data_IF_022429643790
#
_entry.id   IF_022429643790
#
_cell.length_a   1.000
_cell.length_b   1.000
_cell.length_c   1.000
_cell.angle_alpha   90.00
_cell.angle_beta   90.00
_cell.angle_gamma   90.00
#
_symmetry.space_group_name_H-M   'P 1'
#
loop_
_entity.id
_entity.type
_entity.pdbx_description
1 polymer ?
#
# COMPACT_ATOMS: atom_id res chain seq x y z
N UNK A 1 -15.42 46.75 30.06
CA UNK A 1 -14.18 45.89 28.97
C UNK A 1 -14.23 47.46 28.23
N UNK A 2 -12.60 47.85 28.11
CA UNK A 2 -12.43 48.93 26.73
C UNK A 2 -12.33 48.31 25.83
N UNK A 3 -13.08 49.11 24.25
CA UNK A 3 -12.84 48.49 23.15
C UNK A 3 -11.87 48.26 22.51
N UNK A 4 -10.73 48.65 23.30
CA UNK A 4 -9.06 48.27 23.03
C UNK A 4 -8.89 46.60 23.36
N UNK A 5 -9.56 45.93 24.65
CA UNK A 5 -9.29 45.21 25.21
C UNK A 5 -9.61 43.93 24.41
N UNK A 6 -11.21 44.12 23.91
CA UNK A 6 -11.97 43.20 23.35
C UNK A 6 -11.39 43.18 22.01
N UNK A 7 -10.78 44.21 21.17
CA UNK A 7 -9.82 43.97 20.23
C UNK A 7 -8.76 42.73 20.29
N UNK A 8 -8.38 43.34 21.25
CA UNK A 8 -6.56 42.54 21.89
C UNK A 8 -7.38 40.90 22.03
N UNK A 9 -8.28 40.60 22.66
CA UNK A 9 -8.63 39.56 22.72
C UNK A 9 -8.97 38.85 21.28
N UNK A 10 -9.85 39.41 20.90
CA UNK A 10 -10.32 38.55 19.32
C UNK A 10 -9.36 38.36 18.92
N UNK A 11 -8.03 39.22 18.86
CA UNK A 11 -6.80 38.90 17.95
C UNK A 11 -6.51 37.49 18.76
N UNK A 12 -6.19 37.41 19.59
CA UNK A 12 -5.33 36.67 20.26
C UNK A 12 -6.07 35.46 20.31
N UNK A 13 -7.34 35.19 20.36
CA UNK A 13 -8.25 34.81 19.98
C UNK A 13 -8.33 33.52 18.45
N UNK A 14 -8.02 34.68 17.31
CA UNK A 14 -7.97 34.32 16.32
C UNK A 14 -6.04 33.75 15.42
N UNK A 15 -5.57 34.16 16.32
CA UNK A 15 -4.05 33.60 16.32
C UNK A 15 -3.87 32.11 16.98
N UNK A 16 -4.11 31.84 18.24
CA UNK A 16 -4.60 30.79 18.93
C UNK A 16 -5.26 29.59 18.23
N UNK A 17 -6.44 30.01 17.64
CA UNK A 17 -7.24 29.05 16.24
C UNK A 17 -6.13 28.99 15.04
N UNK A 18 -5.19 29.84 14.48
CA UNK A 18 -4.73 29.80 13.17
C UNK A 18 -3.71 28.57 13.96
N UNK A 19 -2.73 28.82 14.79
CA UNK A 19 -1.45 28.17 15.68
C UNK A 19 -1.92 26.60 15.72
N UNK A 20 -3.50 26.31 16.71
CA UNK A 20 -3.78 25.23 16.68
C UNK A 20 -4.34 24.52 15.36
N UNK A 21 -4.81 24.89 14.76
CA UNK A 21 -4.90 24.72 13.10
C UNK A 21 -3.36 24.37 12.24
N UNK A 22 -3.07 25.03 12.35
CA UNK A 22 -1.61 24.59 11.54
C UNK A 22 -0.47 23.76 12.34
N UNK A 23 -1.05 23.17 13.97
CA UNK A 23 0.06 22.25 14.15
C UNK A 23 -0.72 20.91 14.38
N UNK A 24 -2.29 20.68 14.05
CA UNK A 24 -2.89 19.76 13.53
C UNK A 24 -2.71 19.49 12.02
N UNK A 25 -2.60 20.23 11.27
CA UNK A 25 -2.51 19.98 9.70
C UNK A 25 -1.18 19.32 9.36
N UNK A 26 0.15 19.92 10.24
CA UNK A 26 1.71 19.69 10.59
C UNK A 26 1.54 18.32 10.69
N UNK A 27 0.78 17.87 12.01
CA UNK A 27 0.42 16.47 12.24
C UNK A 27 -0.01 15.40 11.38
N UNK A 28 -0.96 15.73 10.62
CA UNK A 28 -1.42 15.06 9.76
C UNK A 28 -0.63 14.95 8.49
N UNK A 29 -0.33 15.46 8.04
CA UNK A 29 0.66 15.69 6.95
C UNK A 29 2.24 14.77 7.23
N UNK A 30 2.23 14.97 8.04
CA UNK A 30 3.95 14.24 8.81
C UNK A 30 3.11 12.36 8.39
N UNK A 31 1.69 12.31 9.72
CA UNK A 31 1.29 10.78 9.55
C UNK A 31 1.18 10.46 8.00
N UNK A 32 0.75 11.06 7.21
CA UNK A 32 0.10 11.23 5.86
C UNK A 32 2.18 10.51 5.42
N UNK A 33 2.61 11.41 5.48
CA UNK A 33 4.15 11.19 4.28
C UNK A 33 4.58 9.84 5.32
N UNK A 34 4.51 9.27 6.74
CA UNK A 34 4.98 8.36 7.43
C UNK A 34 4.49 7.18 6.85
N UNK A 35 3.08 7.18 6.78
CA UNK A 35 2.48 5.94 6.76
C UNK A 35 2.56 5.61 4.81
N UNK A 36 2.77 6.76 3.85
CA UNK A 36 2.50 5.98 2.44
C UNK A 36 4.23 6.56 1.87
N UNK A 37 4.64 7.15 2.70
CA UNK A 37 6.08 7.11 2.06
C UNK A 37 6.19 7.62 0.61
N UNK A 38 7.06 6.67 -0.17
CA UNK A 38 7.38 7.16 -1.44
C UNK A 38 5.68 7.62 -2.35
N UNK A 39 4.74 6.84 -2.16
CA UNK A 39 3.56 7.00 -2.83
C UNK A 39 2.69 8.17 -2.10
N UNK A 40 3.12 8.75 -1.29
CA UNK A 40 2.62 10.10 -0.68
C UNK A 40 3.39 11.18 -2.05
N UNK A 41 4.70 10.98 -1.96
CA UNK A 41 5.37 12.16 -3.23
C UNK A 41 4.39 12.00 -4.25
N UNK A 42 4.25 10.98 -4.70
CA UNK A 42 3.78 10.15 -5.78
C UNK A 42 2.31 10.93 -6.43
N UNK A 43 1.23 10.81 -5.37
CA UNK A 43 0.49 11.44 -5.22
C UNK A 43 0.18 12.75 -5.06
N UNK A 44 1.44 13.65 -4.79
CA UNK A 44 1.04 14.90 -4.24
C UNK A 44 1.76 15.43 -5.79
N UNK A 45 2.62 14.55 -6.83
CA UNK A 45 3.21 14.54 -8.21
C UNK A 45 1.87 14.52 -9.41
N UNK A 46 1.05 13.96 -8.79
CA UNK A 46 -0.04 13.29 -9.94
C UNK A 46 -0.86 14.06 -9.24
N UNK A 47 -1.38 14.88 -8.45
CA UNK A 47 -2.62 15.74 -7.92
C UNK A 47 -2.76 16.99 -8.30
N UNK A 48 -3.85 17.78 -8.56
CA UNK A 48 -3.70 19.49 -8.69
C UNK A 48 -3.28 20.08 -7.73
N UNK A 49 -3.12 19.55 -6.61
CA UNK A 49 -2.63 20.39 -5.06
C UNK A 49 -2.78 18.92 -4.15
N UNK A 50 -1.42 19.73 -3.53
CA UNK A 50 -1.26 19.02 -2.11
C UNK A 50 -2.15 18.87 -1.07
N UNK A 51 -3.36 19.83 -1.36
CA UNK A 51 -4.17 19.01 -0.61
C UNK A 51 -5.65 18.39 -1.14
N UNK A 52 -5.21 18.75 -2.28
CA UNK A 52 -6.05 17.23 -3.26
C UNK A 52 -5.38 16.02 -2.32
N UNK A 53 -4.37 15.71 -2.73
CA UNK A 53 -3.45 14.29 -2.63
C UNK A 53 -3.53 14.00 -1.23
N UNK A 54 -3.25 14.96 -0.04
CA UNK A 54 -3.70 14.54 1.24
C UNK A 54 -4.89 13.97 1.88
N UNK A 55 -6.00 15.00 1.14
CA UNK A 55 -7.59 14.78 1.22
C UNK A 55 -7.66 12.87 0.36
N UNK A 56 -7.31 12.62 -0.37
CA UNK A 56 -7.28 11.09 -1.20
C UNK A 56 -6.72 10.37 -0.33
N UNK A 57 -5.54 10.42 0.39
CA UNK A 57 -4.26 9.45 1.20
C UNK A 57 -5.16 8.97 2.29
N UNK A 58 -5.81 10.57 2.93
CA UNK A 58 -6.19 10.15 4.03
C UNK A 58 -7.93 9.77 3.71
N UNK A 59 -8.94 9.36 2.78
CA UNK A 59 -9.73 9.14 2.23
C UNK A 59 -9.39 7.37 2.01
N UNK A 60 -7.72 7.27 1.47
CA UNK A 60 -7.77 5.68 1.19
C UNK A 60 -7.47 5.04 2.77
N UNK A 61 -6.78 5.38 3.25
CA UNK A 61 -6.14 5.27 5.21
C UNK A 61 -7.77 4.94 5.75
N UNK A 62 -8.96 6.18 5.81
CA UNK A 62 -10.03 5.39 6.22
C UNK A 62 -11.04 4.65 5.39
N UNK A 63 -10.36 4.18 4.23
CA UNK A 63 -11.40 3.02 3.72
C UNK A 63 -10.50 1.81 4.16
N UNK A 64 -9.56 1.32 3.85
CA UNK A 64 -8.53 0.42 4.58
C UNK A 64 -9.01 0.32 5.89
N UNK A 65 -9.08 1.46 7.15
CA UNK A 65 -9.58 0.95 8.20
C UNK A 65 -10.76 0.31 8.35
N UNK A 66 -11.73 -0.03 7.65
CA UNK A 66 -12.89 -0.72 7.42
C UNK A 66 -12.51 -2.12 6.89
N UNK A 67 -11.56 -2.12 6.64
CA UNK A 67 -11.43 -3.77 5.76
C UNK A 67 -10.85 -4.68 6.94
N UNK A 68 -11.16 -5.72 6.78
CA UNK A 68 -10.34 -7.13 8.01
C UNK A 68 -9.59 -7.76 7.86
N UNK A 69 -8.21 -6.60 7.64
CA UNK A 69 -6.93 -7.21 6.91
C UNK A 69 -6.87 -8.02 8.65
N UNK A 70 -5.90 -9.16 8.11
CA UNK A 70 -5.57 -10.02 9.04
C UNK A 70 -3.93 -10.40 8.53
N UNK A 71 -3.02 -10.69 9.50
CA UNK A 71 -2.19 -12.04 8.95
C UNK A 71 -2.42 -13.33 8.42
N UNK A 72 -1.37 -14.05 7.36
CA UNK A 72 -1.96 -15.31 6.81
C UNK A 72 -1.62 -16.38 8.31
N UNK A 73 -2.17 -17.22 8.61
CA UNK A 73 -1.81 -18.51 9.27
C UNK A 73 -0.18 -18.90 8.93
N UNK A 74 0.70 -19.35 9.72
CA UNK A 74 2.06 -20.33 9.58
C UNK A 74 1.77 -20.98 8.53
N UNK A 75 0.53 -22.05 8.40
CA UNK A 75 0.17 -23.06 7.09
C UNK A 75 -0.05 -22.38 6.01
N UNK A 76 -0.84 -21.59 5.69
CA UNK A 76 -1.37 -20.64 4.18
C UNK A 76 0.26 -20.03 3.94
N UNK A 77 0.95 -19.49 4.79
CA UNK A 77 2.00 -18.92 4.36
C UNK A 77 2.88 -20.28 3.80
N UNK A 78 2.97 -21.03 4.17
CA UNK A 78 3.53 -22.49 3.81
C UNK A 78 3.67 -23.16 2.64
N UNK A 79 2.17 -22.90 2.60
CA UNK A 79 1.53 -23.53 1.07
C UNK A 79 1.85 -22.41 -0.09
N UNK A 80 1.41 -21.15 0.67
CA UNK A 80 2.02 -19.98 -0.72
C UNK A 80 3.19 -20.07 -0.62
N UNK A 81 4.68 -20.44 -0.46
CA UNK A 81 5.65 -20.19 -0.48
C UNK A 81 6.12 -21.77 -1.26
N UNK A 82 5.21 -22.73 -1.13
CA UNK A 82 5.65 -23.87 -1.82
C UNK A 82 4.74 -23.72 -3.55
N UNK A 83 3.79 -22.36 -3.66
CA UNK A 83 3.17 -22.10 -5.15
C UNK A 83 3.85 -21.59 -5.23
N UNK A 84 4.78 -20.70 -4.92
CA UNK A 84 5.44 -19.44 -5.54
C UNK A 84 6.57 -20.25 -5.53
N UNK A 85 7.26 -21.46 -5.52
CA UNK A 85 8.54 -21.98 -6.29
C UNK A 85 8.06 -23.05 -6.98
N UNK A 86 6.76 -23.71 -7.15
CA UNK A 86 6.50 -24.76 -8.63
C UNK A 86 6.55 -23.40 -9.75
N UNK A 87 6.14 -21.92 -9.23
CA UNK A 87 6.00 -21.05 -10.45
C UNK A 87 7.05 -20.75 -10.81
N UNK A 88 8.57 -20.82 -10.38
CA UNK A 88 9.70 -20.47 -10.81
C UNK A 88 10.31 -21.26 -11.12
N UNK A 89 9.38 -22.55 -11.04
CA UNK A 89 10.22 -23.38 -11.55
C UNK A 89 9.43 -23.69 -13.06
N UNK A 90 8.43 -23.55 -13.29
CA UNK A 90 7.94 -23.52 -14.25
C UNK A 90 8.29 -21.99 -15.36
N UNK A 91 8.13 -21.03 -14.87
CA UNK A 91 9.03 -19.89 -15.60
C UNK A 91 9.99 -20.39 -16.81
N UNK A 92 10.75 -21.71 -16.46
CA UNK A 92 11.76 -21.77 -17.41
C UNK A 92 11.81 -22.64 -18.52
N UNK A 93 10.36 -22.76 -18.14
CA UNK A 93 9.86 -23.68 -19.66
C UNK A 93 8.80 -22.79 -20.45
N UNK A 94 8.00 -21.33 -19.51
CA UNK A 94 6.70 -21.10 -19.42
C UNK A 94 7.20 -19.66 -19.29
N UNK A 95 7.69 -18.76 -19.07
CA UNK A 95 7.58 -17.40 -18.85
C UNK A 95 6.22 -16.93 -18.67
N UNK A 96 6.02 -16.35 -19.31
CA UNK A 96 4.43 -15.81 -19.71
C UNK A 96 3.48 -16.71 -18.82
N UNK A 97 2.80 -17.77 -18.87
CA UNK A 97 1.89 -18.17 -18.00
C UNK A 97 2.56 -18.50 -16.50
N UNK A 98 3.77 -19.19 -16.42
CA UNK A 98 4.51 -18.29 -14.65
C UNK A 98 3.95 -16.97 -14.10
N UNK A 99 3.89 -15.94 -15.06
CA UNK A 99 3.74 -14.28 -14.82
C UNK A 99 2.34 -14.29 -14.29
N UNK A 100 1.61 -14.74 -15.16
CA UNK A 100 -0.05 -15.14 -15.12
C UNK A 100 -0.33 -15.85 -14.12
N UNK A 101 0.46 -16.62 -13.57
CA UNK A 101 0.32 -17.74 -12.13
C UNK A 101 0.30 -16.61 -10.90
N UNK A 102 1.29 -15.96 -11.46
CA UNK A 102 2.15 -15.16 -9.82
C UNK A 102 0.89 -14.05 -9.68
N UNK A 103 0.56 -13.53 -10.55
CA UNK A 103 -0.50 -12.31 -10.51
C UNK A 103 -1.79 -13.07 -9.89
N UNK A 104 -2.21 -14.08 -10.30
CA UNK A 104 -3.50 -14.73 -9.51
C UNK A 104 -3.25 -15.44 -8.28
N UNK A 105 -1.90 -15.81 -8.20
CA UNK A 105 -1.54 -16.38 -6.71
C UNK A 105 -1.18 -15.26 -5.56
N UNK A 106 -0.77 -14.09 -6.36
CA UNK A 106 -0.58 -12.86 -5.98
C UNK A 106 -2.26 -12.06 -5.04
N UNK A 107 -3.36 -11.73 -6.07
CA UNK A 107 -4.63 -12.36 -5.57
C UNK A 107 -5.40 -13.04 -4.76
N UNK A 108 -4.71 -13.88 -5.09
CA UNK A 108 -5.19 -15.57 -4.03
C UNK A 108 -5.36 -14.62 -2.71
N UNK A 109 -3.53 -14.37 -2.12
CA UNK A 109 -2.97 -13.88 -1.10
C UNK A 109 -3.53 -12.57 -0.03
N UNK A 110 -3.57 -11.90 -1.38
CA UNK A 110 -4.71 -10.42 -0.77
C UNK A 110 -6.03 -10.99 -0.29
N UNK A 111 -6.65 -11.51 -1.41
CA UNK A 111 -7.98 -12.29 -0.71
C UNK A 111 -8.13 -12.81 0.86
N UNK A 112 -7.26 -13.46 0.77
CA UNK A 112 -7.01 -14.62 1.86
C UNK A 112 -6.40 -13.53 3.03
N UNK A 113 -5.84 -12.08 2.96
CA UNK A 113 -5.88 -11.41 3.82
C UNK A 113 -6.61 -10.36 4.44
N UNK A 114 -7.65 -10.43 3.40
CA UNK A 114 -9.00 -9.51 3.53
C UNK A 114 -9.52 -8.31 2.98
N UNK A 115 -7.90 -8.38 1.57
CA UNK A 115 -8.06 -7.44 1.07
C UNK A 115 -9.46 -7.72 -0.36
N UNK A 116 -10.03 -6.37 -0.57
CA UNK A 116 -10.88 -7.01 -1.91
C UNK A 116 -10.26 -7.56 -3.22
N UNK A 117 -10.65 -8.39 -3.67
CA UNK A 117 -9.91 -9.22 -4.67
C UNK A 117 -11.16 -9.09 -6.24
N UNK A 118 -11.74 -9.22 -5.88
CA UNK A 118 -12.73 -8.94 -7.45
C UNK A 118 -13.29 -7.71 -7.78
N UNK A 119 -12.21 -6.63 -7.48
CA UNK A 119 -12.62 -5.24 -7.49
C UNK A 119 -12.07 -4.29 -8.73
N UNK A 120 -11.79 -3.08 -8.71
CA UNK A 120 -11.27 -2.41 -9.91
C UNK A 120 -9.53 -2.79 -9.59
N UNK A 121 -9.01 -2.97 -10.37
CA UNK A 121 -7.29 -2.92 -10.25
C UNK A 121 -7.02 -1.82 -9.63
N UNK A 122 -7.42 -0.30 -9.86
CA UNK A 122 -6.68 0.74 -9.09
C UNK A 122 -7.81 1.11 -7.68
N UNK A 123 -8.80 0.16 -7.51
CA UNK A 123 -9.21 0.89 -5.96
C UNK A 123 -8.20 -0.36 -5.56
N UNK A 124 -8.12 -1.84 -5.60
CA UNK A 124 -6.98 -2.54 -5.04
C UNK A 124 -5.74 -1.89 -4.75
N UNK A 125 -5.25 -1.40 -5.93
CA UNK A 125 -3.55 -0.61 -5.63
C UNK A 125 -3.88 0.41 -4.99
N UNK A 126 -4.63 0.72 -4.35
CA UNK A 126 -5.16 2.06 -3.32
C UNK A 126 -5.22 1.87 -2.37
N UNK A 127 -5.54 0.34 -1.85
CA UNK A 127 -6.17 0.17 -0.97
C UNK A 127 -4.77 -0.61 -0.31
N UNK A 128 -4.07 -1.37 -1.29
CA UNK A 128 -2.26 -1.47 -0.97
C UNK A 128 -1.31 -0.56 -0.60
N UNK A 129 -1.83 0.50 -1.15
CA UNK A 129 -1.27 1.89 -0.55
C UNK A 129 -0.55 2.31 0.70
N UNK A 130 -1.92 2.05 1.57
CA UNK A 130 -1.74 2.13 2.86
C UNK A 130 -0.75 1.30 4.17
N UNK A 131 -0.52 0.25 3.57
CA UNK A 131 0.11 -1.10 4.61
C UNK A 131 1.61 -1.30 3.43
N UNK A 132 1.01 -1.90 2.21
CA UNK A 132 2.45 -1.86 1.20
C UNK A 132 2.73 -0.99 0.07
N UNK A 133 2.68 0.94 0.40
CA UNK A 133 3.24 1.46 -0.37
C UNK A 133 4.94 1.64 -0.53
N UNK A 134 5.80 0.64 0.11
CA UNK A 134 6.90 0.48 -0.52
C UNK A 134 7.18 -0.33 -1.73
N UNK A 135 6.08 -1.23 -1.82
CA UNK A 135 6.10 -2.69 -2.96
C UNK A 135 5.05 -2.21 -3.71
N UNK A 136 4.44 -0.82 -4.02
CA UNK A 136 3.35 -0.97 -4.88
C UNK A 136 3.84 -1.10 -5.97
N UNK A 137 4.93 -0.05 -6.34
CA UNK A 137 5.77 0.16 -7.87
C UNK A 137 6.16 -1.06 -8.17
N UNK A 138 6.68 -2.01 -7.76
CA UNK A 138 6.87 -3.83 -7.75
C UNK A 138 5.66 -4.47 -8.49
N UNK A 139 4.44 -3.97 -7.76
CA UNK A 139 3.08 -4.26 -8.39
C UNK A 139 2.64 -3.92 -9.46
N UNK A 140 2.79 -2.80 -9.73
CA UNK A 140 2.22 -1.57 -10.48
C UNK A 140 3.34 -2.47 -11.94
N UNK A 141 4.60 -2.17 -11.40
CA UNK A 141 5.50 -2.54 -12.68
C UNK A 141 5.20 -3.61 -13.65
N UNK A 142 5.35 -4.71 -12.99
CA UNK A 142 4.96 -6.25 -12.68
C UNK A 142 3.93 -6.47 -13.55
N UNK A 143 2.54 -5.60 -13.02
CA UNK A 143 1.00 -5.99 -13.55
C UNK A 143 1.48 -5.20 -15.20
N UNK A 144 1.75 -4.24 -15.53
CA UNK A 144 1.87 -3.57 -16.55
C UNK A 144 2.86 -4.49 -17.76
N UNK A 145 3.56 -5.28 -17.10
CA UNK A 145 4.37 -5.82 -18.24
C UNK A 145 3.28 -7.34 -18.43
N UNK A 146 2.72 -7.39 -17.30
CA UNK A 146 1.63 -8.71 -17.72
C UNK A 146 0.36 -8.01 -19.15
N UNK A 147 0.03 -7.02 -18.50
CA UNK A 147 -0.52 -6.39 -19.40
C UNK A 147 -0.22 -6.46 -20.80
N UNK A 148 1.34 -5.60 -20.80
CA UNK A 148 1.50 -5.54 -22.35
C UNK A 148 1.79 -6.83 -23.05
N UNK A 149 2.01 -7.93 -22.50
CA UNK A 149 2.63 -9.06 -22.76
C UNK A 149 1.26 -9.75 -23.62
N UNK A 150 0.24 -9.53 -23.01
CA UNK A 150 -1.41 -10.11 -23.95
C UNK A 150 -1.32 -9.62 -25.23
N UNK A 151 -0.55 -8.09 -25.84
CA UNK A 151 -0.35 -7.75 -26.87
C UNK A 151 0.74 -7.79 -27.71
N UNK A 152 1.95 -8.04 -27.34
CA UNK A 152 2.97 -8.31 -27.97
C UNK A 152 4.26 -9.14 -26.88
N UNK A 153 4.81 -10.39 -28.16
CA UNK A 153 6.50 -11.25 -27.38
C UNK A 153 6.90 -9.83 -26.38
N UNK A 154 6.57 -9.41 -25.45
CA UNK A 154 7.80 -9.39 -24.78
C UNK A 154 9.21 -10.02 -24.53
N UNK A 155 10.06 -9.38 -24.45
CA UNK A 155 11.53 -10.35 -24.22
C UNK A 155 11.46 -10.82 -22.61
N UNK A 156 12.42 -11.94 -22.72
CA UNK A 156 12.13 -13.27 -21.53
C UNK A 156 12.67 -12.43 -20.30
N UNK A 157 13.81 -11.50 -20.85
CA UNK A 157 14.21 -10.57 -19.90
C UNK A 157 13.37 -9.63 -19.42
N UNK A 158 12.28 -8.76 -19.40
CA UNK A 158 10.92 -8.03 -18.83
C UNK A 158 10.23 -9.06 -18.17
N UNK A 159 10.09 -10.40 -18.58
CA UNK A 159 9.65 -11.46 -17.93
C UNK A 159 10.03 -12.16 -16.70
N UNK A 160 11.39 -11.74 -16.75
CA UNK A 160 12.22 -12.18 -15.67
C UNK A 160 11.93 -11.20 -14.47
N UNK A 161 12.26 -9.92 -14.67
CA UNK A 161 11.98 -8.91 -13.96
C UNK A 161 11.02 -8.48 -13.34
N UNK A 162 9.20 -8.66 -14.20
CA UNK A 162 7.96 -8.86 -14.02
C UNK A 162 8.25 -10.01 -12.46
N UNK A 163 8.77 -11.35 -12.82
CA UNK A 163 8.70 -12.03 -11.71
C UNK A 163 9.35 -11.40 -10.53
N UNK A 164 10.33 -11.12 -10.39
CA UNK A 164 11.35 -10.68 -9.66
C UNK A 164 10.43 -9.78 -8.41
N UNK A 165 9.66 -8.75 -9.44
CA UNK A 165 8.80 -7.47 -8.75
C UNK A 165 7.50 -8.41 -8.11
N UNK A 166 6.94 -9.38 -8.94
CA UNK A 166 6.09 -9.96 -7.98
C UNK A 166 6.85 -10.43 -6.62
N UNK A 167 7.92 -11.21 -6.86
CA UNK A 167 8.60 -11.53 -5.77
C UNK A 167 8.32 -11.02 -4.59
N UNK A 168 8.66 -9.23 -4.89
CA UNK A 168 8.91 -8.23 -3.62
C UNK A 168 7.66 -8.34 -3.44
N UNK A 169 6.65 -7.93 -4.12
CA UNK A 169 5.08 -7.89 -3.52
C UNK A 169 4.68 -8.78 -2.50
N UNK A 170 4.98 -10.26 -3.41
CA UNK A 170 4.76 -11.57 -2.50
C UNK A 170 5.15 -11.31 -1.13
N UNK A 171 6.55 -11.67 -0.88
CA UNK A 171 7.21 -11.95 0.39
C UNK A 171 6.52 -10.28 1.60
N UNK A 172 6.46 -9.32 0.92
CA UNK A 172 5.78 -7.98 1.73
C UNK A 172 4.34 -8.42 2.34
N UNK A 173 3.68 -9.60 1.17
CA UNK A 173 2.27 -10.06 1.72
C UNK A 173 2.30 -10.90 2.28
N UNK A 174 3.35 -11.60 2.38
CA UNK A 174 3.39 -12.52 3.59
C UNK A 174 2.86 -12.22 4.30
N UNK A 175 4.26 -11.23 4.81
CA UNK A 175 4.52 -11.01 6.45
C UNK A 175 5.27 -11.14 7.57
N UNK A 176 5.15 -10.97 8.07
CA UNK A 176 5.89 -11.88 9.48
C UNK A 176 4.85 -12.71 10.16
N UNK A 177 5.63 -13.97 10.75
CA UNK A 177 4.71 -14.98 11.92
C UNK A 177 3.79 -14.67 13.01
N UNK A 178 2.68 -14.73 12.60
CA UNK A 178 1.77 -14.56 14.17
C UNK A 178 2.14 -14.63 15.25
N UNK A 179 2.99 -15.18 15.58
CA UNK A 179 3.98 -15.52 16.68
C UNK A 179 5.01 -14.55 16.91
N UNK A 180 5.44 -13.58 16.63
CA UNK A 180 6.13 -12.64 16.86
C UNK A 180 5.72 -11.76 17.21
N UNK A 181 4.17 -11.45 17.65
CA UNK A 181 3.31 -10.67 18.02
C UNK A 181 3.05 -11.20 19.74
N UNK A 182 2.85 -11.60 19.38
CA UNK A 182 2.65 -12.52 21.03
C UNK A 182 3.51 -12.47 22.42
N UNK A 183 5.19 -12.20 22.07
CA UNK A 183 6.66 -12.51 22.87
C UNK A 183 6.67 -11.07 23.55
N UNK A 184 6.15 -10.27 22.89
CA UNK A 184 6.44 -8.78 23.32
C UNK A 184 5.41 -8.32 24.42
N UNK A 185 4.81 -9.01 24.85
CA UNK A 185 3.36 -8.31 25.91
C UNK A 185 3.84 -9.12 27.20
N UNK A 186 4.89 -10.01 27.45
CA UNK A 186 4.66 -10.60 28.71
C UNK A 186 6.25 -10.26 29.56
N UNK A 187 6.50 -8.97 29.31
CA UNK A 187 7.57 -7.94 29.87
C UNK A 187 7.49 -6.80 30.37
N UNK A 188 6.91 -5.94 31.43
CA UNK A 188 6.65 -5.17 32.34
C UNK A 188 5.94 -5.26 33.33
#
# INVERSE_FOLDING_TARGET
MSPTMIIVIVVVVVVVLGLVAFLVQSQKRRHLRERFGPEYDRAVEDSSSRREAERELANRERRHQKLDIRPLSDEAREQYRARWSRIQEQFVDQPGEAIAEADRLLTQVMADRGYPADGDPAQQESDLSVEHARTLEHYRTARQTLHGHEESTADTEELRQALVNYRTVFDDLLGKPEHAHRSEGERR
#
